data_IF_196425052923
#
_entry.id   IF_196425052923
#
_cell.length_a   1.000
_cell.length_b   1.000
_cell.length_c   1.000
_cell.angle_alpha   90.00
_cell.angle_beta   90.00
_cell.angle_gamma   90.00
#
_symmetry.space_group_name_H-M   'P 1'
#
loop_
_entity.id
_entity.type
_entity.pdbx_description
1 polymer ?
#
# COMPACT_ATOMS: atom_id res chain seq x y z
N UNK A 1 -5.33 26.01 -52.49
CA UNK A 1 -4.57 25.13 -52.36
C UNK A 1 -4.11 26.34 -50.67
N UNK A 2 -3.67 26.02 -49.70
CA UNK A 2 -3.27 26.72 -48.51
C UNK A 2 -4.02 26.04 -47.39
N UNK A 3 -3.18 25.32 -47.01
CA UNK A 3 -3.84 24.50 -46.09
C UNK A 3 -3.13 25.36 -44.34
N UNK A 4 -4.16 24.78 -43.93
CA UNK A 4 -3.89 24.78 -42.47
C UNK A 4 -2.49 24.61 -41.52
N UNK A 5 -1.88 25.79 -40.92
CA UNK A 5 -0.69 26.21 -39.85
C UNK A 5 -1.74 26.02 -38.83
N UNK A 6 -1.88 24.45 -38.31
CA UNK A 6 -1.64 24.10 -36.62
C UNK A 6 -0.01 23.80 -36.92
N UNK A 7 0.83 24.54 -36.48
CA UNK A 7 2.34 24.12 -35.54
C UNK A 7 2.06 22.63 -34.73
N UNK A 8 2.39 21.75 -35.06
CA UNK A 8 2.46 20.81 -34.14
C UNK A 8 3.76 20.60 -33.66
N UNK A 9 4.15 21.23 -32.36
CA UNK A 9 5.21 20.92 -31.65
C UNK A 9 5.26 19.41 -31.26
N UNK A 10 5.28 18.74 -31.86
CA UNK A 10 5.39 16.93 -32.04
C UNK A 10 6.78 16.84 -30.24
N UNK A 11 6.27 17.60 -28.97
CA UNK A 11 7.20 16.94 -28.06
C UNK A 11 6.37 15.63 -27.67
N UNK A 12 7.55 14.52 -28.57
CA UNK A 12 7.55 13.37 -28.31
C UNK A 12 7.32 12.47 -26.35
N UNK A 13 6.22 12.20 -26.62
CA UNK A 13 6.08 11.55 -24.67
C UNK A 13 7.13 10.72 -24.71
N UNK A 14 7.93 11.00 -23.30
CA UNK A 14 9.04 10.53 -22.29
C UNK A 14 8.24 9.23 -22.01
N UNK A 15 6.57 9.33 -21.43
CA UNK A 15 6.27 8.48 -21.23
C UNK A 15 4.57 8.36 -20.90
N UNK A 16 3.63 7.19 -20.85
CA UNK A 16 2.81 7.09 -20.49
C UNK A 16 2.03 6.92 -18.36
N UNK A 17 1.32 7.67 -18.31
CA UNK A 17 0.86 7.16 -17.07
C UNK A 17 -0.59 7.02 -16.64
N UNK A 18 -0.66 6.27 -15.79
CA UNK A 18 -2.21 6.26 -15.62
C UNK A 18 -2.97 6.39 -13.91
N UNK A 19 -3.35 7.34 -13.73
CA UNK A 19 -3.62 7.82 -12.72
C UNK A 19 -5.18 7.64 -12.27
N UNK A 20 -5.47 7.75 -11.22
CA UNK A 20 -6.91 7.88 -10.41
C UNK A 20 -6.91 9.07 -9.15
N UNK A 21 -8.20 9.51 -9.35
CA UNK A 21 -8.42 10.45 -8.60
C UNK A 21 -8.90 9.93 -6.98
N UNK A 22 -8.96 9.90 -5.70
CA UNK A 22 -9.53 9.42 -4.90
C UNK A 22 -10.36 10.27 -4.47
N UNK A 23 -11.85 10.35 -4.55
CA UNK A 23 -13.09 10.97 -4.24
C UNK A 23 -13.56 11.77 -3.29
N UNK A 24 -12.84 11.23 -1.91
CA UNK A 24 -13.02 11.23 -0.75
C UNK A 24 -12.15 12.20 -0.06
N UNK A 25 -10.37 11.36 -0.09
CA UNK A 25 -9.25 11.73 -0.10
C UNK A 25 -8.82 12.70 -0.51
N UNK A 26 -9.39 12.98 -1.62
CA UNK A 26 -8.73 14.12 -2.58
C UNK A 26 -7.15 14.21 -3.01
N UNK A 27 -6.43 12.63 -3.16
CA UNK A 27 -5.47 12.34 -3.64
C UNK A 27 -5.63 12.00 -4.90
N UNK A 28 -4.44 11.48 -5.80
CA UNK A 28 -3.98 11.47 -7.10
C UNK A 28 -3.34 10.05 -7.04
N UNK A 29 -3.89 8.80 -7.15
CA UNK A 29 -3.28 8.23 -7.26
C UNK A 29 -3.02 6.95 -8.19
N UNK A 30 -1.72 7.17 -8.82
CA UNK A 30 -0.57 6.79 -9.77
C UNK A 30 -0.88 5.02 -9.75
N UNK A 31 -1.13 4.13 -10.76
CA UNK A 31 -1.61 3.37 -11.50
C UNK A 31 -0.12 2.35 -11.18
N UNK A 32 0.16 1.24 -10.22
CA UNK A 32 1.22 0.48 -10.19
C UNK A 32 1.59 0.48 -11.71
N UNK A 33 2.98 0.14 -12.01
CA UNK A 33 3.46 -0.24 -13.60
C UNK A 33 2.77 -1.48 -13.96
N UNK A 34 2.40 -2.25 -13.29
CA UNK A 34 2.06 -3.58 -14.20
C UNK A 34 0.64 -3.23 -13.82
N UNK A 35 -0.17 -2.81 -13.59
CA UNK A 35 -1.52 -2.30 -13.50
C UNK A 35 -1.72 -1.03 -14.88
N UNK A 36 -1.13 -0.22 -14.65
CA UNK A 36 -0.61 0.78 -15.76
C UNK A 36 -0.67 0.23 -17.34
N UNK A 37 0.35 -0.79 -17.35
CA UNK A 37 0.39 -2.22 -18.53
C UNK A 37 -0.50 -2.27 -19.28
N UNK A 38 -1.38 -3.06 -18.38
CA UNK A 38 -2.91 -4.28 -18.45
C UNK A 38 -3.75 -2.83 -18.95
N UNK A 39 -4.19 -1.48 -18.37
CA UNK A 39 -4.99 -0.66 -18.68
C UNK A 39 -4.45 -0.30 -20.04
N UNK A 40 -3.23 0.63 -20.50
CA UNK A 40 -2.62 1.30 -21.66
C UNK A 40 -2.39 -0.43 -22.51
N UNK A 41 -2.50 -1.19 -22.29
CA UNK A 41 -2.91 -2.48 -23.56
C UNK A 41 -4.31 -2.77 -23.74
N UNK A 42 -5.04 -2.39 -22.94
CA UNK A 42 -6.83 -2.76 -23.03
C UNK A 42 -7.60 -1.46 -23.97
N UNK A 43 -6.73 -0.13 -23.70
CA UNK A 43 -6.94 0.79 -24.20
C UNK A 43 -6.65 0.97 -25.82
N UNK A 44 -5.22 0.67 -25.82
CA UNK A 44 -4.49 0.79 -27.28
C UNK A 44 -5.39 -0.72 -28.21
N UNK A 45 -6.17 -1.87 -27.91
CA UNK A 45 -6.59 -2.67 -28.81
C UNK A 45 -8.25 -2.24 -28.49
N UNK A 46 -8.64 -0.91 -27.96
CA UNK A 46 -9.77 -0.63 -28.11
C UNK A 46 -10.92 -1.39 -27.21
N UNK A 47 -10.78 -1.92 -26.55
CA UNK A 47 -11.36 -2.66 -25.15
C UNK A 47 -12.17 -1.37 -24.58
N UNK A 48 -13.99 -1.87 -24.50
CA UNK A 48 -14.60 -0.97 -23.72
C UNK A 48 -14.15 -0.91 -22.07
N UNK A 49 -13.48 -2.20 -21.51
CA UNK A 49 -13.08 -2.07 -19.90
C UNK A 49 -11.70 -2.83 -19.94
N UNK A 50 -10.91 -2.78 -19.05
CA UNK A 50 -9.73 -3.50 -18.60
C UNK A 50 -10.37 -3.97 -16.83
N UNK A 51 -10.28 -5.40 -17.10
CA UNK A 51 -10.40 -5.98 -15.86
C UNK A 51 -9.14 -5.87 -14.86
N UNK A 52 -8.77 -5.58 -13.74
CA UNK A 52 -7.61 -5.77 -13.09
C UNK A 52 -7.67 -6.82 -11.38
N UNK A 53 -8.77 -7.29 -11.43
CA UNK A 53 -8.26 -8.60 -10.46
C UNK A 53 -8.38 -8.19 -9.22
N UNK A 54 -8.02 -9.51 -8.43
CA UNK A 54 -7.53 -9.36 -7.07
C UNK A 54 -5.95 -8.79 -6.75
N UNK A 55 -5.02 -8.51 -8.04
CA UNK A 55 -3.92 -7.90 -7.95
C UNK A 55 -4.18 -6.27 -7.47
N UNK A 56 -5.94 -5.87 -7.40
CA UNK A 56 -5.93 -4.46 -7.93
C UNK A 56 -7.88 -4.40 -7.21
N UNK A 57 -7.90 -5.10 -6.28
CA UNK A 57 -9.14 -5.13 -5.34
C UNK A 57 -10.25 -5.49 -5.79
N UNK A 58 -10.07 -6.26 -7.55
CA UNK A 58 -11.31 -6.70 -8.31
C UNK A 58 -11.77 -5.28 -9.12
N UNK A 59 -10.62 -4.50 -9.34
CA UNK A 59 -11.22 -2.61 -10.21
C UNK A 59 -11.03 -3.38 -11.47
N UNK A 60 -12.04 -2.41 -11.73
CA UNK A 60 -12.56 -2.52 -13.59
C UNK A 60 -12.33 -0.85 -13.87
N UNK A 61 -11.40 -0.50 -14.91
CA UNK A 61 -11.44 0.46 -15.74
C UNK A 61 -11.50 0.54 -16.79
N UNK A 62 -12.98 1.89 -17.21
CA UNK A 62 -14.01 1.23 -17.84
C UNK A 62 -13.76 3.37 -18.90
N UNK A 63 -13.81 2.84 -20.15
CA UNK A 63 -13.11 3.84 -21.79
C UNK A 63 -14.23 3.71 -22.21
N UNK A 64 -15.37 5.01 -21.88
CA UNK A 64 -15.78 6.00 -23.17
C UNK A 64 -15.68 6.09 -24.33
N UNK A 65 -16.86 6.09 -25.04
CA UNK A 65 -16.27 6.67 -26.34
C UNK A 65 -16.70 8.09 -26.21
N UNK A 66 -16.79 9.16 -24.89
CA UNK A 66 -16.44 10.40 -25.25
C UNK A 66 -15.06 10.81 -24.96
N UNK A 67 -14.20 9.64 -24.55
CA UNK A 67 -13.28 9.85 -23.59
C UNK A 67 -13.01 10.06 -22.27
N UNK A 68 -14.18 9.84 -21.44
CA UNK A 68 -13.95 9.91 -20.13
C UNK A 68 -13.74 8.70 -19.78
N UNK A 69 -12.92 8.54 -18.80
CA UNK A 69 -12.30 7.21 -18.14
C UNK A 69 -12.58 7.64 -16.55
N UNK A 70 -13.07 6.23 -16.38
CA UNK A 70 -13.33 5.92 -14.62
C UNK A 70 -13.14 4.43 -13.94
N UNK A 71 -12.47 4.32 -12.81
CA UNK A 71 -12.30 3.41 -12.29
C UNK A 71 -13.69 2.90 -11.44
N UNK A 72 -14.56 1.34 -11.57
CA UNK A 72 -15.76 1.02 -10.62
C UNK A 72 -14.50 -0.01 -9.75
N UNK A 73 -15.00 -0.34 -8.17
CA UNK A 73 -14.27 -1.33 -7.48
C UNK A 73 -15.85 -2.12 -7.05
N UNK A 74 -15.97 -3.45 -7.07
CA UNK A 74 -17.56 -3.90 -6.46
C UNK A 74 -17.16 -3.98 -4.77
N UNK A 75 -18.88 -3.61 -4.37
CA UNK A 75 -18.58 -3.97 -3.15
C UNK A 75 -18.47 -5.18 -2.56
N UNK A 76 -18.02 -5.72 -1.32
CA UNK A 76 -17.87 -7.03 -0.92
C UNK A 76 -17.62 -7.09 1.03
N UNK A 77 -18.69 -7.94 1.09
CA UNK A 77 -19.16 -8.32 2.17
C UNK A 77 -17.52 -9.10 3.25
N UNK A 78 -16.98 -8.47 4.34
CA UNK A 78 -15.58 -8.42 4.33
C UNK A 78 -15.89 -9.16 6.06
N UNK A 79 -16.99 -9.80 6.17
CA UNK A 79 -17.94 -10.61 7.66
C UNK A 79 -17.68 -9.50 8.77
N UNK A 80 -17.41 -9.44 9.85
CA UNK A 80 -17.61 -8.97 10.93
C UNK A 80 -17.10 -7.52 10.41
N UNK A 81 -16.16 -7.76 9.69
CA UNK A 81 -15.59 -6.15 9.31
C UNK A 81 -16.12 -4.73 7.99
N UNK A 82 -17.96 -5.76 8.18
CA UNK A 82 -18.95 -4.80 7.92
C UNK A 82 -19.17 -5.48 6.59
N UNK A 83 -19.07 -3.83 5.48
CA UNK A 83 -19.49 -4.28 4.37
C UNK A 83 -18.61 -3.01 3.55
N UNK A 84 -17.73 -3.35 2.26
CA UNK A 84 -16.77 -2.37 1.85
C UNK A 84 -18.30 -2.16 0.58
N UNK A 85 -18.28 -0.69 0.32
CA UNK A 85 -18.64 0.36 -0.71
C UNK A 85 -18.34 0.08 -1.61
N UNK A 86 -19.23 -0.22 -3.78
CA UNK A 86 -18.50 -0.38 -4.28
C UNK A 86 -18.08 1.13 -4.28
N UNK A 87 -17.18 1.54 -5.00
CA UNK A 87 -16.04 2.54 -5.23
C UNK A 87 -16.10 3.20 -6.89
N UNK A 88 -16.26 4.18 -6.84
CA UNK A 88 -15.67 5.01 -8.35
C UNK A 88 -15.03 5.90 -8.20
N UNK A 89 -13.76 6.60 -9.07
CA UNK A 89 -12.65 7.19 -9.26
C UNK A 89 -12.89 7.82 -10.86
N UNK A 90 -12.52 8.76 -10.93
CA UNK A 90 -11.68 9.47 -12.36
C UNK A 90 -10.61 9.03 -12.73
N UNK A 91 -10.59 8.56 -13.83
CA UNK A 91 -9.13 8.18 -14.18
C UNK A 91 -8.97 9.07 -15.38
N UNK A 92 -7.77 8.95 -15.72
CA UNK A 92 -6.96 9.66 -16.77
C UNK A 92 -5.37 8.77 -17.54
N UNK A 93 -5.84 9.74 -18.43
CA UNK A 93 -4.07 8.79 -18.85
C UNK A 93 -3.26 10.10 -19.41
N UNK A 94 -2.31 9.99 -19.04
CA UNK A 94 -1.56 11.19 -19.09
C UNK A 94 0.24 10.60 -20.08
N UNK A 95 -0.17 11.51 -21.21
CA UNK A 95 0.87 11.86 -21.74
C UNK A 95 2.36 12.41 -21.36
N UNK A 96 3.52 12.22 -20.88
CA UNK A 96 4.27 12.65 -20.16
C UNK A 96 5.15 13.21 -21.47
N UNK A 97 5.65 15.12 -21.58
CA UNK A 97 6.54 15.19 -22.29
C UNK A 97 7.98 15.18 -21.67
N UNK A 98 8.87 14.66 -22.91
CA UNK A 98 10.77 14.64 -22.04
C UNK A 98 10.84 16.17 -21.30
N UNK A 99 11.60 15.47 -20.18
CA UNK A 99 11.97 16.90 -19.32
C UNK A 99 11.31 17.19 -18.13
N UNK A 100 9.66 16.98 -18.53
CA UNK A 100 8.96 17.35 -17.27
C UNK A 100 8.72 16.31 -15.92
N UNK A 101 9.02 17.35 -15.06
CA UNK A 101 9.03 16.14 -14.02
C UNK A 101 7.98 16.13 -13.11
N UNK A 102 6.99 17.08 -13.37
CA UNK A 102 5.43 17.23 -12.85
C UNK A 102 4.64 16.94 -13.87
N UNK A 103 3.06 16.50 -13.28
CA UNK A 103 2.04 15.92 -14.44
C UNK A 103 0.63 17.33 -14.45
N UNK A 104 -0.45 18.03 -14.46
CA UNK A 104 -1.40 18.69 -13.69
C UNK A 104 -2.38 17.49 -13.90
N UNK A 105 -3.59 17.73 -13.28
CA UNK A 105 -4.53 17.05 -13.55
C UNK A 105 -5.83 18.35 -12.83
N UNK A 106 -7.04 18.48 -13.25
CA UNK A 106 -8.17 19.46 -12.65
C UNK A 106 -9.23 18.69 -12.61
N UNK A 107 -9.59 19.11 -11.38
CA UNK A 107 -10.76 18.72 -10.40
C UNK A 107 -11.97 19.25 -10.12
N UNK A 108 -13.20 18.92 -9.61
CA UNK A 108 -14.17 19.59 -9.02
C UNK A 108 -14.84 19.26 -7.93
N UNK A 109 -15.73 19.25 -7.35
CA UNK A 109 -16.69 18.74 -6.72
C UNK A 109 -18.16 18.61 -6.83
N UNK A 110 -18.22 17.03 -7.36
CA UNK A 110 -19.65 16.63 -7.00
C UNK A 110 -20.40 15.92 -6.46
N UNK A 111 -21.38 16.24 -5.80
CA UNK A 111 -21.84 16.16 -4.47
C UNK A 111 -21.32 15.45 -3.50
N UNK A 112 -20.31 16.46 -3.62
CA UNK A 112 -19.23 16.44 -1.85
C UNK A 112 -18.23 15.99 -2.25
N UNK A 113 -17.80 15.02 -3.68
CA UNK A 113 -16.56 13.83 -4.06
C UNK A 113 -15.76 14.79 -5.16
N UNK A 114 -14.53 14.56 -5.43
CA UNK A 114 -14.00 14.98 -6.11
C UNK A 114 -13.79 14.10 -7.74
N UNK A 115 -14.00 14.93 -8.50
CA UNK A 115 -14.28 14.58 -9.80
C UNK A 115 -13.29 14.50 -10.78
N UNK A 116 -12.30 14.36 -11.95
CA UNK A 116 -11.66 14.90 -12.73
C UNK A 116 -12.53 15.62 -13.67
N UNK A 117 -12.28 16.76 -14.60
CA UNK A 117 -12.74 17.96 -15.51
C UNK A 117 -11.55 17.75 -16.49
N UNK A 118 -11.82 18.04 -17.88
CA UNK A 118 -11.24 18.31 -18.47
C UNK A 118 -10.66 20.01 -19.13
N UNK A 119 -11.55 21.12 -18.80
CA UNK A 119 -11.83 22.29 -18.75
C UNK A 119 -11.06 22.84 -17.96
N UNK A 120 -10.10 23.84 -17.53
CA UNK A 120 -10.08 24.77 -16.76
C UNK A 120 -11.02 25.65 -16.25
N UNK A 121 -11.94 26.47 -16.74
CA UNK A 121 -13.03 27.19 -16.66
C UNK A 121 -13.93 26.48 -15.93
N UNK A 122 -13.83 24.87 -15.46
CA UNK A 122 -14.72 24.20 -14.29
C UNK A 122 -14.05 23.69 -13.46
N UNK A 123 -12.43 23.69 -13.36
CA UNK A 123 -11.95 23.10 -12.39
C UNK A 123 -12.03 24.18 -11.25
N UNK A 124 -12.26 23.69 -10.12
CA UNK A 124 -12.34 24.41 -8.64
C UNK A 124 -10.81 24.42 -7.99
N UNK A 125 -9.98 23.12 -8.44
CA UNK A 125 -8.74 22.60 -8.11
C UNK A 125 -8.06 22.38 -9.19
N UNK A 126 -6.46 22.50 -9.19
CA UNK A 126 -5.63 21.83 -10.01
C UNK A 126 -4.84 20.92 -8.66
N UNK A 127 -4.39 19.55 -8.95
CA UNK A 127 -2.98 18.90 -8.67
C UNK A 127 -2.33 18.94 -9.74
N UNK A 128 -1.46 18.50 -8.48
CA UNK A 128 0.63 19.37 -9.30
C UNK A 128 0.92 17.99 -8.87
N UNK A 129 0.86 17.11 -9.44
CA UNK A 129 1.74 15.45 -9.02
C UNK A 129 3.36 15.48 -9.36
N UNK A 130 4.06 14.84 -8.53
CA UNK A 130 5.56 14.65 -9.17
C UNK A 130 5.38 13.28 -9.94
N UNK A 131 6.10 12.99 -10.91
CA UNK A 131 5.90 12.01 -11.92
C UNK A 131 6.73 10.68 -10.82
N UNK A 132 6.28 9.61 -10.87
CA UNK A 132 7.06 8.46 -10.50
C UNK A 132 7.02 7.93 -11.71
N UNK A 133 8.52 8.03 -11.84
CA UNK A 133 9.73 7.47 -13.03
C UNK A 133 9.37 5.90 -12.99
N UNK A 134 9.07 5.18 -11.73
CA UNK A 134 9.40 3.89 -11.49
C UNK A 134 7.64 3.02 -12.18
N UNK A 135 6.52 3.72 -12.14
CA UNK A 135 5.05 3.27 -12.53
C UNK A 135 4.81 3.95 -14.01
N UNK A 136 5.87 4.96 -14.38
CA UNK A 136 6.06 5.06 -15.63
C UNK A 136 5.86 4.17 -16.66
N UNK A 137 5.43 4.06 -18.09
CA UNK A 137 5.41 3.20 -19.35
C UNK A 137 6.30 3.99 -20.16
N UNK A 138 6.98 3.03 -21.02
CA UNK A 138 7.10 3.32 -22.29
C UNK A 138 6.66 3.39 -23.49
N UNK A 139 7.14 4.47 -24.30
CA UNK A 139 6.06 4.75 -25.57
C UNK A 139 6.14 4.16 -26.90
N UNK A 140 7.43 3.60 -26.73
CA UNK A 140 7.70 2.65 -27.36
C UNK A 140 6.77 1.29 -28.32
N UNK A 141 7.09 0.51 -29.55
CA UNK A 141 6.22 -0.86 -29.87
C UNK A 141 6.15 -1.60 -28.89
N UNK A 142 6.85 -2.08 -28.02
CA UNK A 142 6.76 -3.24 -26.97
C UNK A 142 6.48 -2.86 -25.70
N UNK A 143 5.30 -3.06 -25.61
CA UNK A 143 4.90 -3.07 -24.16
C UNK A 143 5.82 -4.01 -23.71
N UNK A 144 6.66 -4.54 -23.29
CA UNK A 144 7.47 -5.00 -22.60
C UNK A 144 7.73 -5.91 -21.25
N UNK A 145 6.92 -7.33 -21.77
CA UNK A 145 6.58 -8.34 -20.70
C UNK A 145 5.86 -7.85 -19.80
N UNK A 146 4.67 -8.20 -19.09
CA UNK A 146 3.69 -7.96 -18.32
C UNK A 146 4.02 -8.94 -17.13
N UNK A 147 4.93 -7.96 -16.41
CA UNK A 147 5.21 -8.45 -14.64
C UNK A 147 4.25 -8.91 -14.09
N UNK A 148 4.43 -10.81 -14.29
CA UNK A 148 3.94 -11.16 -13.10
C UNK A 148 4.04 -10.87 -11.67
N UNK A 149 3.49 -11.04 -11.03
CA UNK A 149 2.85 -10.44 -9.51
C UNK A 149 4.11 -11.74 -8.96
N UNK A 150 5.14 -11.05 -8.05
CA UNK A 150 5.98 -12.05 -7.34
C UNK A 150 6.32 -11.57 -5.72
N UNK A 151 6.77 -12.43 -4.90
CA UNK A 151 6.85 -12.35 -3.96
C UNK A 151 7.87 -11.41 -3.63
N UNK A 152 8.50 -10.61 -2.61
CA UNK A 152 9.66 -9.77 -2.22
C UNK A 152 10.52 -10.84 -1.79
N UNK A 153 12.01 -10.72 -1.98
CA UNK A 153 12.70 -11.53 -0.78
C UNK A 153 13.78 -10.57 -0.09
N UNK A 154 14.70 -11.12 0.84
CA UNK A 154 15.40 -10.52 1.98
C UNK A 154 16.33 -9.47 0.96
N UNK A 155 17.02 -10.25 0.05
CA UNK A 155 17.85 -9.67 -1.58
C UNK A 155 17.31 -8.12 -2.27
N UNK A 156 16.31 -8.16 -2.18
CA UNK A 156 15.13 -7.04 -2.35
C UNK A 156 15.47 -5.85 -1.65
N UNK A 157 15.47 -5.98 -0.50
CA UNK A 157 15.57 -5.30 0.94
C UNK A 157 17.26 -4.54 0.81
N UNK A 158 17.60 -5.71 0.98
CA UNK A 158 19.16 -5.41 0.46
C UNK A 158 19.95 -4.53 -0.26
N UNK A 159 18.99 -4.38 -1.45
CA UNK A 159 20.03 -3.85 -3.05
C UNK A 159 19.59 -2.24 -2.67
N UNK A 160 20.50 -1.54 -3.12
CA UNK A 160 20.24 0.15 -3.51
C UNK A 160 19.89 0.50 -4.85
N UNK A 161 19.92 -0.91 -6.02
CA UNK A 161 19.69 -0.45 -7.27
C UNK A 161 18.32 -0.02 -7.40
N UNK A 162 18.51 1.15 -8.23
CA UNK A 162 17.54 1.78 -8.64
C UNK A 162 15.93 0.71 -9.74
N UNK A 163 16.52 0.02 -10.06
CA UNK A 163 16.06 -1.06 -11.11
C UNK A 163 15.01 -2.39 -10.00
N UNK A 164 15.96 -2.34 -9.19
CA UNK A 164 15.44 -3.00 -7.52
C UNK A 164 14.16 -2.59 -7.16
N UNK A 165 14.99 -1.33 -6.72
CA UNK A 165 13.98 -0.74 -5.63
C UNK A 165 12.19 -0.08 -6.24
N UNK A 166 12.52 -0.21 -7.58
CA UNK A 166 11.54 -0.05 -8.40
C UNK A 166 10.28 -1.24 -9.21
N UNK A 167 10.70 -2.26 -8.41
CA UNK A 167 10.21 -3.66 -8.99
C UNK A 167 8.86 -3.60 -7.97
N UNK A 168 7.79 -3.71 -8.18
CA UNK A 168 6.40 -4.35 -8.20
C UNK A 168 6.41 -5.66 -7.26
N UNK A 169 6.39 -6.06 -6.60
CA UNK A 169 6.37 -6.93 -5.38
C UNK A 169 4.62 -7.16 -4.47
N UNK A 170 4.48 -8.68 -4.48
CA UNK A 170 3.07 -8.07 -3.58
C UNK A 170 3.58 -8.78 -1.92
N UNK A 171 2.70 -7.72 -1.18
CA UNK A 171 2.89 -7.53 -0.02
C UNK A 171 1.05 -7.50 0.77
N UNK A 172 0.92 -8.47 1.74
CA UNK A 172 0.23 -9.32 2.00
C UNK A 172 0.62 -8.07 3.84
N UNK A 173 -0.85 -7.46 3.96
CA UNK A 173 -0.84 -6.46 5.30
C UNK A 173 -1.91 -6.50 5.78
N UNK A 174 -1.47 -6.72 7.10
CA UNK A 174 -2.63 -6.74 8.28
C UNK A 174 -2.84 -5.29 9.21
N UNK A 175 -4.42 -4.91 9.10
CA UNK A 175 -4.87 -4.15 9.85
C UNK A 175 -4.71 -3.79 11.25
N UNK A 176 -3.88 -2.72 11.71
CA UNK A 176 -3.86 -2.29 12.98
C UNK A 176 -5.17 -1.95 13.58
N UNK A 177 -5.42 -2.54 14.92
CA UNK A 177 -6.48 -2.52 15.97
C UNK A 177 -7.63 -3.40 15.46
N UNK A 178 -8.72 -3.72 16.35
CA UNK A 178 -9.67 -4.76 16.33
C UNK A 178 -10.52 -4.27 14.79
N UNK A 179 -11.06 -4.61 13.85
CA UNK A 179 -12.01 -5.14 13.16
C UNK A 179 -13.63 -4.02 13.17
N UNK A 180 -13.89 -4.02 14.66
CA UNK A 180 -15.21 -3.36 15.34
C UNK A 180 -14.65 -1.87 15.65
N UNK A 181 -13.33 -2.03 15.92
CA UNK A 181 -12.79 -0.33 16.31
C UNK A 181 -12.67 0.49 14.57
N UNK A 182 -12.43 -0.12 13.71
CA UNK A 182 -11.76 0.39 12.52
C UNK A 182 -13.14 1.33 11.84
N UNK A 183 -14.27 0.39 11.74
CA UNK A 183 -15.16 0.44 10.29
C UNK A 183 -14.74 0.46 9.79
N UNK A 184 -15.38 1.29 8.53
CA UNK A 184 -14.82 1.36 6.71
C UNK A 184 -13.66 1.12 6.26
N UNK A 185 -13.50 -0.30 6.59
CA UNK A 185 -11.35 -0.66 5.90
C UNK A 185 -10.84 0.35 5.06
N UNK A 186 -11.45 0.11 4.26
CA UNK A 186 -11.50 1.27 3.06
C UNK A 186 -11.18 2.89 2.88
N UNK A 187 -11.97 2.93 4.27
CA UNK A 187 -11.63 4.47 4.53
C UNK A 187 -9.85 4.90 5.28
N UNK A 188 -9.73 3.62 5.84
CA UNK A 188 -8.29 3.76 6.92
C UNK A 188 -7.05 4.10 5.78
N UNK A 189 -6.48 4.75 6.15
CA UNK A 189 -5.28 5.35 5.84
C UNK A 189 -4.02 4.51 5.03
N UNK A 190 -3.28 4.65 4.96
CA UNK A 190 -2.05 3.71 4.59
C UNK A 190 -1.29 3.39 6.04
N UNK A 191 -1.54 4.14 7.04
CA UNK A 191 -1.01 4.33 7.98
C UNK A 191 -1.27 3.32 8.59
N UNK A 192 -2.22 2.63 8.96
CA UNK A 192 -3.18 1.34 9.24
C UNK A 192 -2.83 0.16 8.81
N UNK A 193 -2.03 -0.06 8.19
CA UNK A 193 -1.42 -1.35 7.44
C UNK A 193 0.08 -1.83 7.53
N UNK A 194 -0.06 -2.70 8.25
CA UNK A 194 1.53 -2.59 8.54
C UNK A 194 1.74 -4.43 7.76
N UNK A 195 3.07 -4.36 6.87
CA UNK A 195 3.15 -5.82 6.17
C UNK A 195 3.63 -6.66 6.97
N UNK A 196 3.17 -8.04 6.55
CA UNK A 196 4.26 -9.31 7.12
C UNK A 196 5.03 -9.32 7.08
N UNK A 197 5.67 -10.07 8.09
CA UNK A 197 7.19 -10.09 7.58
C UNK A 197 7.57 -11.09 6.47
N UNK A 198 8.89 -11.12 5.94
CA UNK A 198 9.33 -12.19 5.23
C UNK A 198 8.58 -13.74 4.79
N UNK A 199 8.80 -14.56 5.54
CA UNK A 199 7.95 -15.92 5.71
C UNK A 199 6.90 -15.88 5.84
N UNK A 200 6.53 -14.93 6.66
CA UNK A 200 4.71 -15.23 6.42
C UNK A 200 3.72 -14.59 5.45
N UNK A 201 4.62 -13.55 4.65
CA UNK A 201 3.97 -12.94 3.76
C UNK A 201 4.15 -13.61 2.23
N UNK A 202 5.28 -14.36 2.28
CA UNK A 202 5.72 -15.82 1.44
C UNK A 202 4.50 -16.90 1.29
N UNK A 203 4.59 -17.44 2.90
CA UNK A 203 3.46 -18.30 3.08
C UNK A 203 2.27 -18.07 2.92
N UNK A 204 1.40 -16.88 2.93
CA UNK A 204 0.13 -16.26 2.79
C UNK A 204 -0.13 -16.14 1.21
N UNK A 205 1.01 -15.62 0.36
CA UNK A 205 0.83 -15.58 -0.95
C UNK A 205 1.43 -17.08 -1.47
N UNK A 206 1.89 -17.89 -1.21
CA UNK A 206 1.58 -19.31 -1.96
C UNK A 206 0.63 -19.76 -1.77
N UNK A 207 0.06 -19.65 -0.48
CA UNK A 207 -1.31 -20.39 -0.46
C UNK A 207 -2.80 -19.85 -1.11
N UNK A 208 -2.45 -18.58 -1.07
CA UNK A 208 -3.24 -17.75 -2.13
C UNK A 208 -3.33 -17.79 -3.46
N UNK A 209 -1.93 -18.03 -4.24
CA UNK A 209 -1.70 -18.53 -5.50
C UNK A 209 -2.02 -19.96 -5.75
N UNK A 210 -2.06 -20.78 -4.47
CA UNK A 210 -2.21 -22.14 -4.27
C UNK A 210 -3.87 -22.58 -4.44
N UNK A 211 -4.63 -21.25 -4.34
CA UNK A 211 -6.21 -21.37 -4.81
C UNK A 211 -6.70 -22.19 -3.20
N UNK A 212 -5.69 -22.10 -2.37
CA UNK A 212 -6.55 -22.84 -0.35
C UNK A 212 -7.01 -21.83 -0.16
N UNK A 213 -7.79 -22.03 0.84
CA UNK A 213 -8.85 -21.42 1.43
C UNK A 213 -8.37 -20.41 2.48
N UNK A 214 -7.22 -20.70 3.31
CA UNK A 214 -6.75 -20.75 4.00
C UNK A 214 -4.85 -20.64 4.24
N UNK A 215 -4.31 -19.91 4.85
CA UNK A 215 -2.62 -19.99 5.30
C UNK A 215 -2.94 -20.03 6.84
N UNK A 216 -2.27 -21.30 7.20
CA UNK A 216 -1.84 -20.83 8.87
C UNK A 216 -0.06 -20.23 8.85
N UNK A 217 -0.27 -19.75 9.97
CA UNK A 217 1.49 -18.85 9.47
C UNK A 217 1.65 -18.81 10.92
N UNK A 218 3.24 -18.59 11.29
CA UNK A 218 3.39 -19.05 12.67
C UNK A 218 4.15 -17.47 12.90
N UNK A 219 3.91 -16.72 13.97
CA UNK A 219 4.38 -15.78 14.11
C UNK A 219 4.66 -15.67 15.72
N UNK A 220 5.95 -16.45 15.42
CA UNK A 220 6.93 -17.07 16.89
C UNK A 220 6.05 -16.57 18.20
N UNK A 221 5.67 -16.43 18.85
CA UNK A 221 4.71 -16.09 19.88
C UNK A 221 3.35 -17.01 19.80
N UNK A 222 2.85 -16.92 18.45
CA UNK A 222 1.39 -17.56 18.24
C UNK A 222 1.21 -17.77 16.79
N UNK A 223 0.13 -18.60 16.82
CA UNK A 223 -0.35 -19.04 15.47
C UNK A 223 -1.34 -18.32 14.95
N UNK A 224 -1.75 -18.05 13.61
CA UNK A 224 -2.96 -17.46 13.37
C UNK A 224 -2.99 -17.94 11.83
N UNK A 225 -4.16 -18.31 11.34
CA UNK A 225 -5.15 -18.36 10.35
C UNK A 225 -5.43 -17.24 9.76
N UNK A 226 -5.27 -17.24 8.36
CA UNK A 226 -5.47 -16.22 7.50
C UNK A 226 -6.96 -16.91 6.52
N UNK A 227 -7.67 -16.43 6.42
CA UNK A 227 -8.88 -17.04 5.94
C UNK A 227 -9.12 -16.10 4.41
N UNK A 228 -8.76 -16.64 3.42
CA UNK A 228 -8.61 -15.90 2.17
C UNK A 228 -10.46 -15.51 1.52
N UNK A 229 -10.85 -14.27 1.29
CA UNK A 229 -12.46 -14.62 0.50
C UNK A 229 -11.94 -14.86 -0.48
N UNK A 230 -12.66 -16.01 -1.27
CA UNK A 230 -13.02 -16.20 -2.59
C UNK A 230 -12.62 -15.01 -3.82
N UNK A 231 -12.24 -14.89 -4.33
CA UNK A 231 -11.31 -14.20 -5.59
C UNK A 231 -11.30 -12.86 -5.19
N UNK A 232 -10.92 -12.35 -3.86
CA UNK A 232 -10.59 -11.27 -3.40
C UNK A 232 -9.42 -10.59 -2.81
N UNK A 233 -8.76 -9.28 -2.98
CA UNK A 233 -7.75 -8.76 -2.44
C UNK A 233 -7.76 -8.82 -0.61
N UNK A 234 -8.96 -8.89 -0.20
CA UNK A 234 -8.93 -9.15 1.25
C UNK A 234 -9.14 -10.94 1.64
N UNK A 235 -8.59 -10.69 3.11
CA UNK A 235 -8.38 -11.68 4.04
C UNK A 235 -8.25 -11.34 5.49
N UNK A 236 -8.89 -12.30 6.49
CA UNK A 236 -9.25 -12.46 7.59
C UNK A 236 -8.14 -12.75 8.59
N UNK A 237 -7.53 -12.55 9.27
CA UNK A 237 -6.31 -13.41 10.24
C UNK A 237 -7.06 -13.36 11.70
N UNK A 238 -7.06 -14.56 12.18
CA UNK A 238 -7.63 -14.87 13.63
C UNK A 238 -6.47 -15.62 14.18
N UNK A 239 -6.74 -15.28 15.26
CA UNK A 239 -5.78 -15.51 16.62
C UNK A 239 -6.30 -17.57 16.53
N UNK A 240 -5.28 -18.06 16.57
CA UNK A 240 -5.89 -19.91 16.74
C UNK A 240 -5.71 -20.40 18.19
N UNK A 241 -4.95 -19.63 19.65
CA UNK A 241 -5.67 -19.56 20.35
C UNK A 241 -6.97 -18.87 21.12
N UNK A 242 -6.66 -17.83 20.21
CA UNK A 242 -7.96 -16.57 21.10
C UNK A 242 -8.55 -15.86 19.61
N UNK A 243 -9.39 -17.23 19.46
CA UNK A 243 -10.45 -16.39 18.09
C UNK A 243 -11.19 -15.56 18.39
N UNK A 244 -11.09 -15.10 19.23
CA UNK A 244 -12.25 -13.82 19.52
C UNK A 244 -10.87 -12.32 18.75
N UNK A 245 -9.71 -12.59 18.95
CA UNK A 245 -8.54 -11.73 18.43
C UNK A 245 -8.62 -11.74 16.62
N UNK A 246 -9.52 -10.76 15.66
CA UNK A 246 -9.56 -10.58 14.43
C UNK A 246 -8.85 -9.80 14.13
N UNK A 247 -8.01 -9.47 12.59
CA UNK A 247 -7.84 -8.78 12.21
C UNK A 247 -8.25 -8.45 10.66
N UNK A 248 -8.18 -7.57 10.17
CA UNK A 248 -8.57 -7.68 8.46
C UNK A 248 -7.23 -7.73 7.79
N UNK A 249 -6.70 -8.49 6.76
CA UNK A 249 -5.42 -8.22 5.99
C UNK A 249 -6.27 -7.75 4.62
N UNK A 250 -5.60 -7.85 3.59
CA UNK A 250 -5.03 -7.40 2.12
C UNK A 250 -4.08 -7.77 1.64
N UNK A 251 -4.47 -7.93 0.79
CA UNK A 251 -2.98 -8.30 -0.60
C UNK A 251 -2.85 -6.77 -1.56
N UNK A 252 -1.38 -6.47 -1.30
CA UNK A 252 -1.85 -5.08 -2.77
C UNK A 252 -0.24 -5.13 -3.28
N UNK A 253 -0.24 -4.49 -4.49
CA UNK A 253 1.00 -4.78 -4.96
C UNK A 253 2.12 -3.33 -4.66
N UNK A 254 3.49 -3.15 -4.44
CA UNK A 254 4.16 -2.45 -3.62
C UNK A 254 5.05 -2.55 -4.65
N UNK A 255 5.97 -1.32 -4.89
CA UNK A 255 7.60 -1.35 -5.02
C UNK A 255 8.29 -2.09 -4.16
N UNK A 256 9.72 -2.74 -4.25
CA UNK A 256 10.40 -2.57 -3.21
C UNK A 256 10.91 -1.46 -2.19
N UNK A 257 10.80 -0.15 -2.43
CA UNK A 257 10.97 0.76 -1.95
C UNK A 257 9.87 1.30 -1.14
N UNK A 258 8.73 1.25 -1.46
CA UNK A 258 7.48 1.66 -0.63
C UNK A 258 7.34 0.94 0.26
N UNK A 259 8.04 -0.87 0.07
CA UNK A 259 7.91 -2.10 0.86
C UNK A 259 8.96 -1.63 1.99
N UNK A 260 10.10 -1.27 1.78
CA UNK A 260 11.42 -0.67 2.84
C UNK A 260 10.43 1.02 2.97
N UNK A 261 10.26 1.45 2.86
CA UNK A 261 9.39 2.76 4.07
C UNK A 261 8.48 2.12 4.81
N UNK A 262 7.47 0.83 4.72
CA UNK A 262 6.91 0.43 5.32
C UNK A 262 7.38 -0.16 6.59
N UNK A 263 8.32 -0.88 6.01
CA UNK A 263 9.07 -1.26 7.21
C UNK A 263 10.18 -0.61 7.94
N UNK A 264 10.72 0.94 7.72
CA UNK A 264 10.98 1.56 8.44
C UNK A 264 10.03 2.45 9.37
N UNK A 265 8.67 3.25 8.46
CA UNK A 265 7.72 3.15 9.74
C UNK A 265 7.54 2.46 10.85
N UNK A 266 6.98 1.24 10.26
CA UNK A 266 6.68 0.24 11.08
C UNK A 266 7.85 -0.15 12.53
N UNK A 267 9.16 0.56 12.52
CA UNK A 267 10.00 0.02 13.31
C UNK A 267 10.63 1.65 13.97
N UNK A 268 10.56 2.67 13.58
CA UNK A 268 11.31 3.92 13.24
C UNK A 268 10.19 5.02 13.15
N UNK A 269 9.84 6.35 14.21
CA UNK A 269 9.17 6.79 13.96
C UNK A 269 9.54 8.08 12.88
N UNK A 270 10.98 8.03 12.84
CA UNK A 270 11.80 9.01 12.13
C UNK A 270 11.38 9.65 10.56
N UNK A 271 10.72 8.24 10.04
CA UNK A 271 10.94 8.59 8.43
C UNK A 271 9.89 9.30 8.06
N UNK A 272 9.57 10.91 7.41
CA UNK A 272 9.89 11.03 6.70
C UNK A 272 8.09 12.36 6.89
N UNK A 273 7.49 12.56 8.09
CA UNK A 273 6.37 13.73 8.06
C UNK A 273 7.35 14.94 9.08
N UNK A 274 6.14 15.81 7.85
CA UNK A 274 6.87 17.09 8.80
C UNK A 274 5.75 17.45 9.94
N UNK A 275 6.47 18.60 10.74
CA UNK A 275 5.99 18.40 12.45
C UNK A 275 4.34 18.76 11.92
N UNK A 276 3.79 19.60 10.77
CA UNK A 276 2.44 20.33 10.42
C UNK A 276 1.82 18.84 9.98
N UNK A 277 2.03 18.10 9.49
CA UNK A 277 1.33 16.85 9.45
C UNK A 277 0.88 15.55 10.24
N UNK A 278 1.96 15.67 11.14
CA UNK A 278 1.78 15.33 12.58
C UNK A 278 0.49 15.71 13.10
N UNK A 279 0.70 17.00 13.56
CA UNK A 279 -0.58 17.73 14.04
C UNK A 279 -2.34 17.70 12.94
N UNK A 280 -1.75 17.50 12.00
CA UNK A 280 -3.39 17.65 11.04
C UNK A 280 -3.81 16.16 11.21
N UNK A 281 -3.89 14.98 11.51
CA UNK A 281 -3.94 13.88 11.41
C UNK A 281 -4.96 13.39 12.97
N UNK A 282 -4.79 14.49 13.64
CA UNK A 282 -5.62 14.05 15.06
C UNK A 282 -6.50 14.76 15.41
N UNK A 283 -7.75 14.20 14.80
CA UNK A 283 -9.07 14.77 14.89
C UNK A 283 -9.78 13.29 15.17
N UNK A 284 -10.73 13.41 15.78
CA UNK A 284 -11.26 12.85 17.06
C UNK A 284 -11.44 11.00 17.48
N UNK A 285 -10.63 10.30 17.80
CA UNK A 285 -10.14 9.11 17.94
C UNK A 285 -9.04 8.13 17.72
N UNK A 286 -8.48 8.34 19.29
CA UNK A 286 -6.83 8.56 19.31
C UNK A 286 -6.47 7.01 18.90
N UNK A 287 -5.46 6.75 18.07
CA UNK A 287 -5.13 5.68 17.09
C UNK A 287 -3.53 5.76 17.71
N UNK A 288 -3.31 4.51 18.53
CA UNK A 288 -1.76 3.89 18.60
C UNK A 288 -0.91 4.20 17.44
N UNK A 289 0.10 5.19 17.86
CA UNK A 289 1.43 5.13 16.84
C UNK A 289 1.67 4.37 16.10
N UNK A 290 1.96 3.72 14.83
CA UNK A 290 2.17 2.37 14.21
C UNK A 290 3.69 1.59 14.70
N UNK A 291 4.84 2.27 15.04
CA UNK A 291 5.84 1.88 14.86
C UNK A 291 5.85 1.69 16.90
N UNK A 292 4.50 1.72 18.07
CA UNK A 292 4.56 1.01 18.83
C UNK A 292 4.05 -0.46 19.22
N UNK A 293 3.99 -1.00 18.06
CA UNK A 293 3.17 -2.50 17.58
C UNK A 293 4.96 -3.16 17.47
N UNK A 294 4.76 -4.38 18.12
CA UNK A 294 5.54 -5.20 17.59
C UNK A 294 5.46 -5.73 16.11
N UNK A 295 6.82 -6.17 15.39
CA UNK A 295 6.25 -6.60 14.13
C UNK A 295 6.34 -7.99 14.05
N UNK A 296 6.57 -8.75 15.25
CA UNK A 296 6.65 -10.37 15.48
C UNK A 296 4.83 -10.52 15.95
N UNK A 297 4.80 -10.04 17.54
CA UNK A 297 3.89 -10.18 17.90
C UNK A 297 2.31 -9.77 17.69
N UNK A 298 2.48 -8.52 16.74
CA UNK A 298 1.75 -7.36 16.19
C UNK A 298 0.66 -6.80 17.51
N UNK A 299 1.49 -7.16 18.60
CA UNK A 299 1.01 -6.32 19.65
C UNK A 299 1.42 -4.81 19.87
N UNK A 300 1.19 -4.47 21.18
CA UNK A 300 2.01 -3.17 21.74
C UNK A 300 2.90 -3.51 22.12
N UNK A 301 4.20 -3.24 22.65
CA UNK A 301 5.51 -3.61 23.40
C UNK A 301 5.16 -3.13 24.30
N UNK A 302 5.81 -3.30 25.32
CA UNK A 302 6.43 -3.45 26.85
C UNK A 302 7.30 -3.07 26.61
N UNK A 303 8.45 -4.41 26.44
CA UNK A 303 10.16 -4.02 26.15
C UNK A 303 10.22 -3.97 25.10
N UNK A 304 10.48 -2.81 24.44
CA UNK A 304 10.88 -2.65 23.32
C UNK A 304 12.49 -2.97 23.01
N UNK A 305 12.72 -3.69 22.50
CA UNK A 305 14.52 -4.09 22.24
C UNK A 305 14.82 -3.76 20.68
N UNK A 306 16.12 -3.60 20.64
CA UNK A 306 16.87 -3.17 19.26
C UNK A 306 17.79 -4.19 18.72
N UNK A 307 17.72 -4.68 17.41
CA UNK A 307 18.44 -5.71 16.70
C UNK A 307 19.38 -5.09 16.15
N UNK A 308 20.69 -5.14 15.67
CA UNK A 308 21.37 -4.71 14.89
C UNK A 308 21.71 -4.07 14.18
N UNK A 309 20.28 -4.25 12.93
CA UNK A 309 20.15 -3.81 12.21
C UNK A 309 19.27 -2.75 11.95
N UNK A 310 19.01 -2.49 13.55
CA UNK A 310 18.02 -0.96 13.62
C UNK A 310 17.05 -1.10 13.75
N UNK A 311 15.81 -2.43 13.66
CA UNK A 311 14.69 -2.99 13.94
C UNK A 311 14.29 -2.93 15.48
N UNK A 312 12.86 -2.54 15.80
CA UNK A 312 12.34 -2.89 17.37
C UNK A 312 11.41 -3.83 17.26
N UNK A 313 11.59 -4.65 18.62
CA UNK A 313 10.81 -6.03 18.94
C UNK A 313 10.45 -5.59 20.38
N UNK A 314 9.29 -6.76 20.86
CA UNK A 314 9.24 -6.99 21.89
C UNK A 314 10.16 -8.17 22.14
N UNK A 315 10.89 -7.70 23.78
CA UNK A 315 11.99 -8.41 23.77
C UNK A 315 11.75 -10.25 24.15
N UNK A 316 10.87 -10.54 24.77
CA UNK A 316 10.40 -11.58 24.63
C UNK A 316 10.67 -12.89 23.21
N UNK A 317 10.15 -11.66 22.18
CA UNK A 317 9.91 -12.60 20.95
C UNK A 317 10.59 -12.30 19.81
N UNK A 318 11.61 -11.43 20.08
CA UNK A 318 13.36 -11.69 19.73
C UNK A 318 14.04 -12.24 20.27
N UNK A 319 14.22 -12.27 21.42
CA UNK A 319 15.04 -13.11 22.38
C UNK A 319 15.04 -14.79 21.62
N UNK A 320 13.05 -14.81 21.83
CA UNK A 320 12.99 -16.77 21.23
C UNK A 320 13.24 -16.71 19.71
N UNK A 321 13.24 -16.12 18.84
CA UNK A 321 13.24 -15.77 17.72
C UNK A 321 14.81 -15.94 17.52
N UNK A 322 15.77 -15.29 18.18
CA UNK A 322 16.84 -15.67 18.11
C UNK A 322 17.96 -17.15 18.85
N UNK A 323 16.86 -17.76 19.05
CA UNK A 323 17.51 -18.77 20.05
C UNK A 323 17.64 -20.16 19.26
N UNK A 324 17.28 -19.44 17.20
CA UNK A 324 17.40 -20.51 16.20
C UNK A 324 17.76 -19.95 15.54
N UNK A 325 17.69 -18.69 15.47
CA UNK A 325 17.64 -17.72 13.88
C UNK A 325 19.01 -16.82 14.15
N UNK A 326 19.92 -16.40 12.75
CA UNK A 326 20.77 -15.21 12.88
C UNK A 326 20.56 -13.96 11.76
N UNK A 327 19.23 -14.25 11.74
CA UNK A 327 18.65 -13.30 10.59
C UNK A 327 17.31 -12.47 11.24
N UNK A 328 17.00 -11.18 10.54
CA UNK A 328 16.17 -10.29 10.93
C UNK A 328 15.34 -10.65 10.80
N UNK A 329 13.86 -10.35 11.48
CA UNK A 329 12.48 -11.68 11.63
C UNK A 329 11.84 -10.24 10.74
N UNK A 330 11.68 -9.48 10.25
CA UNK A 330 11.19 -8.20 9.67
C UNK A 330 11.76 -8.64 7.81
N UNK A 331 13.24 -8.68 7.51
CA UNK A 331 13.68 -8.37 6.20
C UNK A 331 14.13 -9.79 5.93
N UNK A 332 14.48 -10.78 6.87
CA UNK A 332 14.80 -11.40 6.57
C UNK A 332 16.15 -12.12 6.07
N UNK A 333 17.13 -10.80 6.72
CA UNK A 333 18.54 -10.47 6.01
C UNK A 333 19.31 -11.14 7.34
N UNK A 334 20.60 -11.65 7.32
CA UNK A 334 21.75 -11.89 8.52
C UNK A 334 21.65 -10.62 9.31
N UNK A 335 21.87 -10.35 10.42
CA UNK A 335 22.16 -9.86 11.52
C UNK A 335 23.48 -9.88 11.62
N UNK A 336 24.43 -8.81 11.40
CA UNK A 336 25.61 -8.45 11.95
C UNK A 336 25.96 -8.96 13.25
N UNK A 337 25.07 -9.17 14.45
CA UNK A 337 25.18 -9.17 15.82
C UNK A 337 23.77 -9.97 16.28
N UNK A 338 23.44 -10.59 17.10
CA UNK A 338 22.31 -11.14 17.95
C UNK A 338 22.13 -10.47 19.21
N UNK A 339 23.57 -9.41 19.80
CA UNK A 339 23.30 -8.90 20.34
C UNK A 339 22.33 -7.55 20.22
N UNK A 340 21.00 -7.85 21.49
CA UNK A 340 20.23 -7.07 21.91
C UNK A 340 20.54 -6.11 22.84
N UNK A 341 19.89 -4.61 21.90
CA UNK A 341 19.72 -3.11 22.99
C UNK A 341 18.70 -2.37 23.59
N UNK A 342 18.11 -2.74 24.76
CA UNK A 342 16.81 -1.89 25.42
C UNK A 342 16.63 0.08 24.27
N UNK A 343 15.35 -0.35 23.78
CA UNK A 343 15.27 1.13 23.14
C UNK A 343 14.17 1.76 24.37
N UNK A 344 15.50 2.33 24.93
CA UNK A 344 14.44 3.24 26.40
C UNK A 344 14.03 4.38 25.97
N UNK A 345 14.03 4.87 24.56
CA UNK A 345 13.11 5.86 23.96
C UNK A 345 12.51 5.50 23.95
N UNK A 346 11.50 4.74 23.02
CA UNK A 346 10.62 4.47 22.29
C UNK A 346 9.33 3.55 23.78
N UNK A 347 10.23 2.82 24.39
CA UNK A 347 9.62 2.46 25.95
C UNK A 347 8.48 3.87 26.43
N UNK A 348 9.65 5.07 26.78
CA UNK A 348 9.38 6.72 27.41
C UNK A 348 8.10 6.32 26.55
N UNK A 349 8.22 6.62 25.17
CA UNK A 349 6.98 7.17 24.26
C UNK A 349 5.85 6.19 24.54
N UNK A 350 6.10 5.19 24.59
CA UNK A 350 4.76 4.44 24.88
C UNK A 350 4.05 4.34 26.21
N UNK A 351 4.88 4.52 27.29
CA UNK A 351 4.81 4.98 28.21
C UNK A 351 3.75 6.21 28.66
N UNK A 352 4.36 7.06 28.10
CA UNK A 352 3.67 8.65 28.19
C UNK A 352 2.79 8.36 27.41
N UNK A 353 2.23 8.27 25.98
CA UNK A 353 1.03 8.30 25.59
C UNK A 353 0.11 7.23 25.95
N UNK A 354 -0.06 5.76 26.82
CA UNK A 354 -0.52 5.57 27.55
C UNK A 354 -0.94 6.15 28.51
N UNK A 355 -0.14 6.83 29.36
CA UNK A 355 -0.54 7.53 30.31
C UNK A 355 -1.41 8.68 30.21
N UNK A 356 -1.19 9.47 29.50
CA UNK A 356 -2.11 10.29 28.41
C UNK A 356 -3.07 10.15 28.28
N UNK A 357 -3.85 9.16 27.70
CA UNK A 357 -4.44 8.45 26.95
C UNK A 357 -5.57 7.60 28.02
N UNK A 358 -5.27 7.29 29.24
CA UNK A 358 -6.02 6.09 29.87
C UNK A 358 -6.63 6.83 30.90
N UNK A 359 -6.07 8.76 30.97
CA UNK A 359 -7.00 9.55 31.82
C UNK A 359 -8.28 9.81 31.07
N UNK A 360 -8.83 9.62 29.87
CA UNK A 360 -9.86 10.31 28.92
C UNK A 360 -10.76 9.41 28.40
N UNK A 361 -10.68 8.20 28.97
CA UNK A 361 -11.33 6.73 29.19
C UNK A 361 -12.24 6.48 30.33
#
# INVERSE_FOLDING_TARGET
GGARERMAASSSAAGILWVSLDPVRRVVDVYPRQMAHRIEAAYREQKPKCELGADYFNATVHFQPDGAYYQTTPGQHMGRSGYKTPGFRSVSRILQPAGEQTFMLRGRRVHGEWRLVGNEAEAEYTFTEVVPSEKMLETGNGLSEACQSRTWTADDLASNTPNVLNKSVVVWQWCRGTVEANGDSMRLGEEMWCPYMFEANRTIEAAFSGHCESAQVELEDKAVRIRFEPGSSFALQRDVADVTKERQVRRTLKTVRELRDMHHRMTNPNSTLSSEERVSQMAPGQTIPPHFFCPITQDLMSNPYRTADGHTYERAAIEHWLDTRDISPLTGLALNSVELKPNLELKREIDEWLAQHAANQ
#
